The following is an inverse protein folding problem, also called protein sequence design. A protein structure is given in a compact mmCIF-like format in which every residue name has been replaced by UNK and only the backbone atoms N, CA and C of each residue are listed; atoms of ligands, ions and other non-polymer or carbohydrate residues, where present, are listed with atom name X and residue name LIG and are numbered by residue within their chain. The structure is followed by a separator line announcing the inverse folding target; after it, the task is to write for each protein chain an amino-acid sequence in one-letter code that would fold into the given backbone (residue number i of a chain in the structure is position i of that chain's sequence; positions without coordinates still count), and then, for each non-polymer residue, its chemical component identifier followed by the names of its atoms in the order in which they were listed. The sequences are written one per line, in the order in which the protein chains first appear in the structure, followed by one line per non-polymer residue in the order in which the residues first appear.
data_IF_370315474544
#
_entry.id   IF_370315474544
#
_cell.length_a   1.000
_cell.length_b   1.000
_cell.length_c   1.000
_cell.angle_alpha   90.00
_cell.angle_beta   90.00
_cell.angle_gamma   90.00
#
_symmetry.space_group_name_H-M   'P 1'
#
loop_
_entity.id
_entity.type
_entity.pdbx_description
1 polymer ?
#
# COMPACT_ATOMS: atom_id res chain seq x y z
N UNK A 1 -5.76 -20.05 -74.48
CA UNK A 1 -5.26 -19.54 -73.73
C UNK A 1 -6.12 -18.54 -72.62
N UNK A 2 -5.98 -19.90 -71.82
CA UNK A 2 -7.39 -19.10 -70.40
C UNK A 2 -6.33 -19.12 -69.09
N UNK A 3 -6.46 -18.47 -68.55
CA UNK A 3 -5.30 -18.01 -67.33
C UNK A 3 -6.68 -17.55 -65.87
N UNK A 4 -7.08 -18.19 -65.14
CA UNK A 4 -7.76 -17.35 -63.55
C UNK A 4 -7.18 -18.71 -62.72
N UNK A 5 -6.34 -17.52 -61.54
CA UNK A 5 -6.45 -18.10 -60.34
C UNK A 5 -5.09 -17.12 -59.78
N UNK A 6 -5.48 -16.68 -58.50
CA UNK A 6 -5.99 -16.48 -57.63
C UNK A 6 -5.50 -15.19 -56.51
N UNK A 7 -6.34 -13.95 -56.55
CA UNK A 7 -5.70 -13.41 -55.11
C UNK A 7 -5.62 -14.00 -54.06
N UNK A 8 -4.71 -14.28 -53.29
CA UNK A 8 -4.66 -14.88 -52.05
C UNK A 8 -4.63 -13.54 -50.85
N UNK A 9 -5.71 -13.48 -50.49
CA UNK A 9 -6.32 -12.65 -49.47
C UNK A 9 -5.29 -12.87 -48.05
N UNK A 10 -4.23 -12.56 -47.65
CA UNK A 10 -3.44 -12.91 -46.23
C UNK A 10 -4.21 -12.51 -45.08
N UNK A 11 -5.09 -13.30 -44.34
CA UNK A 11 -5.36 -12.72 -43.23
C UNK A 11 -4.44 -12.47 -41.88
N UNK A 12 -3.92 -11.17 -41.74
CA UNK A 12 -3.28 -10.63 -40.43
C UNK A 12 -3.74 -11.08 -39.14
N UNK A 13 -3.22 -12.06 -38.47
CA UNK A 13 -3.49 -12.66 -37.32
C UNK A 13 -3.30 -11.34 -36.36
N UNK A 14 -3.78 -10.47 -36.13
CA UNK A 14 -3.68 -9.59 -34.43
C UNK A 14 -3.61 -10.60 -33.60
N UNK A 15 -3.04 -10.51 -33.24
CA UNK A 15 -2.90 -11.30 -31.36
C UNK A 15 -3.02 -9.92 -30.40
N UNK A 16 -4.00 -9.26 -30.05
CA UNK A 16 -3.86 -8.65 -29.36
C UNK A 16 -3.98 -9.08 -28.03
N UNK A 17 -2.38 -8.77 -27.49
CA UNK A 17 -2.09 -9.00 -25.88
C UNK A 17 -2.91 -8.16 -25.39
N UNK A 18 -3.94 -8.24 -24.79
CA UNK A 18 -4.44 -8.13 -23.65
C UNK A 18 -3.81 -8.64 -22.18
N UNK A 19 -2.74 -7.62 -22.18
CA UNK A 19 -2.59 -7.09 -20.67
C UNK A 19 -3.53 -7.23 -19.89
N UNK A 20 -4.40 -8.51 -19.06
CA UNK A 20 -5.07 -8.01 -17.79
C UNK A 20 -4.40 -7.82 -17.07
N UNK A 21 -4.20 -6.27 -16.95
CA UNK A 21 -4.06 -5.59 -15.40
C UNK A 21 -4.83 -6.70 -14.05
N UNK A 22 -4.12 -7.58 -13.50
CA UNK A 22 -4.91 -8.16 -12.31
C UNK A 22 -4.60 -7.10 -11.27
N UNK A 23 -6.17 -6.90 -11.01
CA UNK A 23 -6.32 -5.40 -9.92
C UNK A 23 -5.44 -6.01 -8.59
N UNK A 24 -4.87 -4.66 -8.32
CA UNK A 24 -3.82 -4.85 -7.03
C UNK A 24 -4.89 -5.46 -5.84
N UNK A 25 -4.57 -6.66 -5.39
CA UNK A 25 -5.41 -7.36 -4.18
C UNK A 25 -5.18 -6.34 -3.29
N UNK A 26 -6.43 -6.24 -2.69
CA UNK A 26 -7.26 -5.07 -1.88
C UNK A 26 -6.31 -5.35 -0.42
N UNK A 27 -6.46 -4.79 0.19
CA UNK A 27 -5.18 -4.71 1.69
C UNK A 27 -5.62 -5.86 2.30
N UNK A 28 -7.12 -5.79 2.81
CA UNK A 28 -7.61 -7.28 3.24
C UNK A 28 -7.34 -8.39 3.26
N UNK A 29 -6.98 -8.71 1.34
CA UNK A 29 -6.32 -10.32 0.73
C UNK A 29 -4.94 -9.88 0.82
N UNK A 30 -4.36 -8.89 1.33
CA UNK A 30 -2.56 -8.97 1.05
C UNK A 30 -2.35 -10.32 2.02
N UNK A 31 -0.99 -10.91 2.36
CA UNK A 31 -0.57 -11.80 2.84
C UNK A 31 0.04 -11.19 4.29
N UNK A 32 0.34 -11.82 5.04
CA UNK A 32 1.22 -11.36 5.89
C UNK A 32 2.40 -10.77 5.61
N UNK A 33 3.20 -9.42 5.83
CA UNK A 33 4.09 -9.19 5.29
C UNK A 33 4.10 -7.11 5.77
N UNK A 34 5.03 -6.85 5.02
CA UNK A 34 5.49 -5.72 5.39
C UNK A 34 5.03 -4.37 4.18
N UNK A 35 4.25 -3.37 3.94
CA UNK A 35 4.31 -2.65 2.89
C UNK A 35 4.00 -1.60 2.99
N UNK A 36 4.45 -0.75 1.95
CA UNK A 36 4.64 0.91 1.83
C UNK A 36 3.91 1.44 0.81
N UNK A 37 3.08 2.51 1.46
CA UNK A 37 2.58 3.08 0.36
C UNK A 37 2.85 4.83 0.15
N UNK A 38 2.67 5.38 -0.75
CA UNK A 38 2.56 6.74 -1.28
C UNK A 38 1.09 7.34 -2.00
N UNK A 39 1.06 8.78 -1.66
CA UNK A 39 0.28 9.12 -2.32
C UNK A 39 0.12 9.01 -3.41
N UNK A 40 -0.91 8.77 -4.45
CA UNK A 40 -0.90 8.89 -5.97
C UNK A 40 -0.88 10.06 -6.45
N UNK A 41 -1.14 11.28 -5.94
CA UNK A 41 -1.68 12.55 -6.37
C UNK A 41 -0.19 13.48 -6.06
N UNK A 42 0.26 14.01 -7.05
CA UNK A 42 1.66 15.61 -6.83
C UNK A 42 0.93 16.49 -6.88
N UNK A 43 1.18 16.81 -5.24
CA UNK A 43 0.38 18.10 -4.67
C UNK A 43 0.74 18.44 -2.98
N UNK A 44 0.22 19.13 -2.42
CA UNK A 44 0.56 19.12 -0.89
C UNK A 44 0.19 17.93 -0.30
N UNK A 45 1.13 17.02 0.31
CA UNK A 45 1.38 15.94 0.92
C UNK A 45 2.04 15.07 0.20
N UNK A 46 3.08 15.59 -0.75
CA UNK A 46 4.67 14.96 -1.45
C UNK A 46 5.52 14.78 -0.23
N UNK A 47 5.37 13.67 0.34
CA UNK A 47 6.40 13.01 1.46
C UNK A 47 5.16 12.56 2.44
N UNK A 48 3.89 12.54 1.99
CA UNK A 48 3.48 11.80 3.47
C UNK A 48 3.71 10.27 3.26
N UNK A 49 3.65 9.07 3.80
CA UNK A 49 3.60 8.01 3.56
C UNK A 49 2.92 6.99 4.74
N UNK A 50 2.61 5.88 3.90
CA UNK A 50 1.90 4.70 5.16
C UNK A 50 2.92 3.74 4.64
N UNK A 51 3.70 3.31 6.47
CA UNK A 51 3.95 1.81 6.54
C UNK A 51 3.96 1.28 7.62
N UNK A 52 3.43 0.27 7.39
CA UNK A 52 2.89 -1.05 8.08
C UNK A 52 3.25 -2.51 8.04
N UNK A 53 3.36 -3.16 9.02
CA UNK A 53 3.35 -4.61 8.74
C UNK A 53 1.82 -4.98 8.94
N UNK A 54 1.20 -6.08 8.34
CA UNK A 54 0.42 -6.78 8.38
C UNK A 54 0.50 -8.37 8.70
N UNK A 55 -0.83 -8.36 9.91
CA UNK A 55 -0.49 -10.25 10.11
C UNK A 55 -1.70 -10.41 10.59
N UNK A 56 -2.48 -11.53 9.77
CA UNK A 56 -3.78 -11.45 9.48
C UNK A 56 -4.49 -10.19 8.81
N UNK A 57 -5.71 -9.84 9.88
CA UNK A 57 -6.34 -8.97 9.83
C UNK A 57 -5.88 -7.61 10.22
N UNK A 58 -4.86 -7.63 11.39
CA UNK A 58 -4.53 -6.29 12.49
C UNK A 58 -3.36 -5.95 11.13
N UNK A 59 -3.23 -4.55 11.36
CA UNK A 59 -2.14 -3.34 10.91
C UNK A 59 -1.37 -2.94 12.04
N UNK A 60 -0.12 -2.70 11.78
CA UNK A 60 0.68 -1.97 12.95
C UNK A 60 1.36 -1.36 11.43
N UNK A 61 1.73 -0.19 12.16
CA UNK A 61 2.31 0.96 11.10
C UNK A 61 3.22 2.03 11.55
N UNK A 62 3.51 2.83 10.60
CA UNK A 62 3.76 4.84 10.82
C UNK A 62 3.38 5.33 9.73
N UNK A 63 2.60 6.57 10.22
CA UNK A 63 2.29 7.09 9.35
C UNK A 63 3.18 8.78 8.77
N UNK A 64 3.52 9.15 8.04
CA UNK A 64 4.32 10.69 7.88
C UNK A 64 2.72 11.12 7.32
N UNK A 65 2.28 12.13 8.43
CA UNK A 65 1.52 13.57 7.80
C UNK A 65 2.22 14.81 8.02
N UNK A 66 1.74 15.79 7.53
CA UNK A 66 1.87 16.96 7.97
C UNK A 66 2.44 17.24 9.53
N UNK A 67 0.85 16.86 9.91
CA UNK A 67 0.67 16.77 11.70
C UNK A 67 1.73 16.32 12.34
N UNK A 68 3.02 15.28 11.53
CA UNK A 68 4.24 14.69 12.36
C UNK A 68 4.11 13.14 12.27
N UNK A 69 5.21 12.87 12.60
CA UNK A 69 5.04 10.94 12.59
C UNK A 69 4.07 10.25 13.26
N UNK A 70 3.65 9.38 13.64
CA UNK A 70 2.57 8.66 14.18
C UNK A 70 2.44 7.38 14.01
N UNK A 71 2.83 6.34 15.44
CA UNK A 71 2.24 4.75 15.22
C UNK A 71 0.93 4.68 14.89
N UNK A 72 0.59 3.95 14.54
CA UNK A 72 -1.02 3.30 14.62
C UNK A 72 -1.16 1.92 14.74
N UNK A 73 -2.04 1.39 14.98
CA UNK A 73 -2.85 0.21 14.97
C UNK A 73 -4.35 -0.10 14.41
N UNK A 74 -4.78 -0.90 13.82
CA UNK A 74 -5.79 -1.12 13.27
C UNK A 74 -6.31 -2.29 13.07
N UNK A 75 -7.36 -2.64 11.89
CA UNK A 75 -7.52 -3.41 10.95
C UNK A 75 -7.65 -3.51 9.25
N UNK A 76 -7.15 -4.46 8.76
CA UNK A 76 -7.73 -4.66 6.83
C UNK A 76 -9.41 -4.65 7.11
N UNK A 77 -9.85 -3.55 6.01
CA UNK A 77 -11.07 -3.95 5.42
C UNK A 77 -11.24 -3.55 4.36
N UNK A 78 -11.44 -3.85 3.23
CA UNK A 78 -11.04 -3.43 1.57
C UNK A 78 -10.16 -3.39 1.65
N UNK A 79 -9.88 -2.00 1.03
CA UNK A 79 -8.35 -1.44 1.50
C UNK A 79 -8.33 -0.25 1.79
N UNK A 80 -9.03 -0.25 3.42
CA UNK A 80 -9.21 0.49 4.37
C UNK A 80 -8.18 -0.40 5.72
N UNK A 81 -7.65 0.69 6.30
CA UNK A 81 -7.41 0.59 7.49
C UNK A 81 -8.50 1.04 8.73
N UNK A 82 -9.40 0.16 9.39
CA UNK A 82 -10.54 0.49 10.39
C UNK A 82 -9.98 0.66 11.52
N UNK A 83 -10.90 1.02 12.70
CA UNK A 83 -10.75 1.04 13.91
C UNK A 83 -9.02 1.39 14.38
N UNK A 84 -8.69 2.52 13.70
CA UNK A 84 -7.23 2.79 13.97
C UNK A 84 -7.16 3.56 15.19
N UNK A 85 -6.40 3.19 15.98
CA UNK A 85 -5.28 3.92 16.87
C UNK A 85 -4.15 4.50 16.59
N UNK A 86 -4.62 5.93 16.85
CA UNK A 86 -2.94 6.12 16.72
C UNK A 86 -2.17 6.73 18.00
N UNK A 87 -0.97 7.10 17.47
CA UNK A 87 0.13 7.17 19.02
C UNK A 87 1.12 8.09 18.56
N UNK A 88 1.41 9.41 18.89
CA UNK A 88 2.35 10.33 18.47
C UNK A 88 3.71 10.53 19.39
N UNK A 89 4.53 10.36 19.28
CA UNK A 89 6.18 10.81 19.98
C UNK A 89 6.15 11.99 20.85
N UNK A 90 6.21 11.55 22.47
CA UNK A 90 7.26 10.22 22.71
C UNK A 90 5.73 8.77 22.81
N UNK A 91 6.19 7.64 22.30
CA UNK A 91 5.53 6.28 22.25
C UNK A 91 5.81 5.61 23.42
N UNK A 92 4.76 6.22 24.50
CA UNK A 92 4.84 6.09 25.84
C UNK A 92 3.52 5.45 25.90
N UNK A 93 3.52 3.96 26.81
CA UNK A 93 1.96 3.66 26.96
C UNK A 93 1.43 4.61 27.84
N UNK A 94 1.84 5.19 28.71
CA UNK A 94 1.18 6.32 29.40
C UNK A 94 0.88 7.16 28.72
N UNK A 95 1.49 7.68 27.86
CA UNK A 95 0.73 8.86 26.26
C UNK A 95 -0.38 8.56 25.47
N UNK A 96 -0.52 7.32 25.70
CA UNK A 96 -2.03 6.48 24.76
C UNK A 96 -3.25 7.42 25.34
N UNK A 97 -3.00 8.44 24.18
CA UNK A 97 -4.39 9.12 23.54
C UNK A 97 -4.63 8.26 22.75
N UNK A 98 -5.95 7.42 23.19
CA UNK A 98 -6.89 6.91 21.82
C UNK A 98 -7.86 7.40 21.28
N UNK A 99 -6.69 8.07 20.01
CA UNK A 99 -7.55 8.84 19.33
C UNK A 99 -8.56 7.67 18.68
N UNK A 100 -9.69 7.62 19.05
CA UNK A 100 -10.13 6.55 18.52
C UNK A 100 -11.33 6.88 17.09
N UNK A 101 -11.18 5.87 16.34
CA UNK A 101 -12.07 6.35 14.87
C UNK A 101 -11.74 6.93 13.93
N UNK A 102 -10.25 7.14 13.61
CA UNK A 102 -10.18 7.21 12.27
C UNK A 102 -9.83 6.24 11.16
N UNK A 103 -10.39 5.97 9.82
CA UNK A 103 -10.52 5.36 8.86
C UNK A 103 -9.31 5.69 8.39
N UNK A 104 -8.28 4.41 7.69
CA UNK A 104 -7.38 5.27 6.81
C UNK A 104 -7.69 4.64 5.71
N UNK A 105 -7.74 5.40 4.36
CA UNK A 105 -8.35 5.40 2.68
C UNK A 105 -7.27 4.44 2.23
N UNK A 106 -6.52 3.72 2.33
CA UNK A 106 -5.23 3.51 0.88
C UNK A 106 -5.48 3.57 -0.65
N UNK A 107 -7.18 3.92 -1.13
CA UNK A 107 -7.45 4.30 -2.11
C UNK A 107 -7.03 5.41 -2.41
N UNK A 108 -6.40 6.29 -2.39
CA UNK A 108 -5.60 7.33 -2.41
C UNK A 108 -4.27 7.22 -2.80
N UNK A 109 -3.94 6.16 -2.30
CA UNK A 109 -2.20 5.52 -2.42
C UNK A 109 -1.59 4.65 -3.07
N UNK A 110 -0.43 4.38 -3.84
CA UNK A 110 -0.05 3.48 -4.33
C UNK A 110 0.75 2.98 -3.95
N UNK A 111 0.49 1.55 -3.84
CA UNK A 111 1.71 1.01 -2.97
C UNK A 111 3.42 0.84 -3.91
N UNK A 112 3.90 1.17 -3.61
CA UNK A 112 5.21 1.06 -3.97
C UNK A 112 6.12 -0.26 -4.38
N UNK A 113 6.07 -0.26 -5.28
CA UNK A 113 6.63 -1.58 -5.72
C UNK A 113 8.21 -1.12 -6.15
N UNK A 114 9.03 -1.35 -5.63
CA UNK A 114 10.38 -1.18 -5.94
C UNK A 114 11.23 -2.26 -6.27
N UNK A 115 11.14 -2.74 -7.78
CA UNK A 115 12.01 -3.89 -8.40
C UNK A 115 11.64 -4.87 -7.24
N UNK A 116 10.64 -6.01 -7.04
CA UNK A 116 10.23 -6.62 -6.59
C UNK A 116 10.85 -7.12 -4.81
N UNK A 117 11.52 -5.72 -3.97
CA UNK A 117 11.87 -5.54 -3.12
C UNK A 117 11.01 -4.77 -2.24
N UNK A 118 10.35 -4.61 -1.54
CA UNK A 118 9.24 -3.51 -1.07
C UNK A 118 10.20 -2.84 -0.63
N UNK A 119 10.41 -1.40 -0.81
CA UNK A 119 10.97 -0.11 -1.88
C UNK A 119 11.65 0.11 -0.76
N UNK A 120 13.19 0.43 -0.65
CA UNK A 120 14.80 0.57 0.19
C UNK A 120 13.95 1.87 0.75
N UNK A 121 13.47 1.25 2.33
CA UNK A 121 13.49 2.55 2.85
C UNK A 121 14.11 2.87 3.57
N UNK A 122 14.02 4.07 3.65
CA UNK A 122 15.26 5.03 4.63
C UNK A 122 15.74 3.99 5.95
N UNK A 123 16.75 3.73 6.71
CA UNK A 123 16.75 3.25 7.58
C UNK A 123 16.66 3.45 8.96
N UNK A 124 16.27 5.13 8.91
CA UNK A 124 15.44 5.44 10.09
C UNK A 124 13.63 5.38 10.10
N UNK A 125 13.30 5.36 8.80
CA UNK A 125 11.63 4.89 8.93
C UNK A 125 11.76 3.76 9.60
N UNK A 126 12.61 2.72 9.43
CA UNK A 126 12.26 1.12 9.41
C UNK A 126 12.41 0.70 11.24
N UNK A 127 13.51 1.55 12.04
CA UNK A 127 13.35 1.83 13.27
C UNK A 127 12.16 2.75 14.07
N UNK A 128 11.43 3.34 12.96
CA UNK A 128 10.04 3.88 13.57
C UNK A 128 9.43 2.92 13.31
N UNK A 129 9.17 2.07 12.58
CA UNK A 129 8.28 0.82 12.30
C UNK A 129 8.51 -0.13 13.00
N UNK A 130 9.51 -0.10 13.48
CA UNK A 130 10.19 -1.39 14.93
C UNK A 130 9.68 -0.81 16.12
N UNK A 131 10.14 0.34 15.98
CA UNK A 131 9.21 0.93 17.52
C UNK A 131 7.81 0.91 17.49
N UNK A 132 6.87 0.86 16.79
CA UNK A 132 5.23 1.18 16.57
C UNK A 132 4.64 -0.35 17.00
N UNK A 133 5.84 -1.61 15.93
CA UNK A 133 5.39 -2.43 16.25
C UNK A 133 5.55 -3.54 17.65
N UNK A 134 6.79 -2.75 18.21
CA UNK A 134 7.11 -3.24 19.55
C UNK A 134 6.33 -2.28 20.82
N UNK A 135 5.37 -1.32 20.58
CA UNK A 135 4.60 -0.46 21.09
C UNK A 135 3.21 -1.44 21.07
N UNK A 136 2.47 -1.77 19.88
CA UNK A 136 1.36 -2.35 19.69
C UNK A 136 1.22 -3.94 19.39
N UNK A 137 2.32 -4.65 19.60
CA UNK A 137 2.42 -6.26 20.04
C UNK A 137 2.77 -6.62 20.67
N UNK A 138 3.33 -5.76 21.99
CA UNK A 138 3.73 -6.67 23.43
C UNK A 138 2.70 -7.75 23.76
#
# INVERSE_FOLDING_TARGET
MKIPAQLAASLALLVALTASATPDPSLENLPTGEYYYQPSFSGRGAGQFVWFRKAGRTVVGVMRSEDGNFCFRGFAEGNQIVDATRVFPPYDPASRQDFQEEMLDLGEYSQVERDGQVGRVREGDRTTLQTCIQFFWR
#
